data_IF_202871337181
#
_entry.id   IF_202871337181
#
_cell.length_a   1.000
_cell.length_b   1.000
_cell.length_c   1.000
_cell.angle_alpha   90.00
_cell.angle_beta   90.00
_cell.angle_gamma   90.00
#
_symmetry.space_group_name_H-M   'P 1'
#
loop_
_entity.id
_entity.type
_entity.pdbx_description
1 polymer ?
#
# COMPACT_ATOMS: atom_id res chain seq x y z
N UNK A 1 -0.07 -2.97 4.07
CA UNK A 1 0.85 -3.76 5.90
C UNK A 1 -0.04 -4.16 7.06
N UNK A 2 0.44 -5.64 7.28
CA UNK A 2 0.14 -6.23 7.66
C UNK A 2 1.03 -6.75 9.11
N UNK A 3 0.69 -6.38 10.43
CA UNK A 3 1.65 -6.57 11.83
C UNK A 3 1.06 -7.57 13.04
N UNK A 4 2.11 -8.46 13.16
CA UNK A 4 1.30 -9.35 14.47
C UNK A 4 0.96 -8.40 15.72
N UNK A 5 0.38 -8.71 16.32
CA UNK A 5 -0.29 -8.07 17.60
C UNK A 5 1.02 -7.79 18.65
N UNK A 6 2.22 -8.50 18.71
CA UNK A 6 3.09 -8.68 19.40
C UNK A 6 4.32 -7.70 18.37
N UNK A 7 4.19 -7.30 17.23
CA UNK A 7 5.35 -6.21 16.51
C UNK A 7 5.33 -4.77 17.40
N UNK A 8 6.95 -4.43 17.12
CA UNK A 8 7.11 -3.17 17.91
C UNK A 8 7.81 -2.41 16.73
N UNK A 9 7.20 -1.45 16.28
CA UNK A 9 7.65 -0.54 14.67
C UNK A 9 8.54 0.74 14.78
N UNK A 10 9.60 0.91 14.68
CA UNK A 10 11.01 2.39 15.05
C UNK A 10 11.44 2.15 13.51
N UNK A 11 12.29 3.59 14.58
CA UNK A 11 13.56 4.26 14.04
C UNK A 11 14.31 4.76 15.00
N UNK A 12 15.14 3.60 15.53
CA UNK A 12 16.08 4.06 16.72
C UNK A 12 17.31 4.80 16.22
N UNK A 13 17.81 4.99 14.94
CA UNK A 13 18.93 5.61 14.42
C UNK A 13 19.51 6.96 15.49
N UNK A 14 18.21 7.56 15.77
CA UNK A 14 18.44 8.85 16.23
C UNK A 14 19.79 8.59 17.90
N UNK A 15 19.59 7.75 18.37
CA UNK A 15 19.57 7.52 19.45
C UNK A 15 21.68 7.07 18.89
N UNK A 16 21.59 6.43 18.28
CA UNK A 16 22.96 6.16 17.60
C UNK A 16 23.50 7.21 16.51
N UNK A 17 23.15 8.95 16.64
CA UNK A 17 23.75 9.66 15.90
C UNK A 17 23.47 9.54 14.47
N UNK A 18 22.74 8.94 14.00
CA UNK A 18 22.57 8.62 12.49
C UNK A 18 21.25 8.88 11.99
N UNK A 19 20.86 9.43 10.76
CA UNK A 19 19.47 9.81 10.54
C UNK A 19 19.27 8.17 9.63
N UNK A 20 17.75 7.90 9.77
CA UNK A 20 17.13 6.82 9.19
C UNK A 20 17.34 6.39 7.35
N UNK A 21 18.01 5.03 7.27
CA UNK A 21 17.75 5.22 6.09
C UNK A 21 16.79 4.84 4.70
N UNK A 22 16.78 4.36 3.93
CA UNK A 22 15.65 4.30 3.05
C UNK A 22 14.34 4.85 2.59
N UNK A 23 14.61 6.39 3.34
CA UNK A 23 13.59 7.25 3.61
C UNK A 23 12.91 7.14 4.36
N UNK A 24 13.27 6.95 5.67
CA UNK A 24 12.52 7.00 7.05
C UNK A 24 12.05 8.38 7.15
N UNK A 25 12.49 9.41 7.43
CA UNK A 25 12.55 10.76 7.40
C UNK A 25 11.43 11.38 6.02
N UNK A 26 10.94 10.16 5.07
CA UNK A 26 9.96 11.24 3.75
C UNK A 26 9.10 10.34 3.94
N UNK A 27 8.86 8.97 3.97
CA UNK A 27 7.82 7.95 4.25
C UNK A 27 6.87 8.04 5.07
N UNK A 28 8.00 8.00 6.36
CA UNK A 28 6.79 7.94 7.82
C UNK A 28 6.18 9.43 8.32
N UNK A 29 6.52 10.30 7.94
CA UNK A 29 5.41 11.53 8.19
C UNK A 29 4.56 11.87 7.17
N UNK A 30 4.36 11.17 5.59
CA UNK A 30 3.56 10.91 4.82
C UNK A 30 2.46 10.00 4.98
N UNK A 31 2.81 8.79 6.37
CA UNK A 31 2.02 8.13 6.31
C UNK A 31 1.38 8.44 7.79
N UNK A 32 2.09 8.82 8.86
CA UNK A 32 1.49 8.93 10.10
C UNK A 32 1.41 10.10 10.44
N UNK A 33 1.53 11.22 9.73
CA UNK A 33 1.64 12.62 10.18
C UNK A 33 3.28 13.39 10.76
N UNK A 34 2.95 14.41 10.20
CA UNK A 34 4.66 15.06 10.97
C UNK A 34 5.00 14.97 12.05
N UNK A 35 3.86 15.58 13.28
CA UNK A 35 3.87 15.55 14.61
C UNK A 35 4.12 14.00 14.95
N UNK A 36 3.70 12.68 14.83
CA UNK A 36 4.01 11.35 15.57
C UNK A 36 5.14 11.10 14.37
N UNK A 37 5.69 11.20 13.42
CA UNK A 37 6.53 10.78 12.73
C UNK A 37 7.96 11.66 13.53
N UNK A 38 7.54 12.56 13.81
CA UNK A 38 9.14 13.90 14.31
C UNK A 38 9.27 13.33 15.90
N UNK A 39 7.99 12.99 16.75
CA UNK A 39 8.18 12.34 17.88
C UNK A 39 8.89 10.93 17.79
N UNK A 40 8.50 10.15 17.19
CA UNK A 40 9.10 8.91 16.94
C UNK A 40 10.71 8.82 16.55
N UNK A 41 10.94 9.97 15.72
CA UNK A 41 12.33 9.82 15.06
C UNK A 41 13.59 10.45 15.94
N UNK A 42 13.08 10.84 16.37
CA UNK A 42 13.79 11.78 17.57
C UNK A 42 13.78 10.90 18.84
N UNK A 43 12.78 10.47 19.26
CA UNK A 43 13.17 10.15 20.51
C UNK A 43 13.72 8.30 20.44
N UNK A 44 13.44 8.07 19.13
CA UNK A 44 13.60 6.19 18.43
C UNK A 44 12.90 5.68 19.39
N UNK A 45 11.80 6.05 20.31
CA UNK A 45 10.50 5.17 20.94
C UNK A 45 10.05 4.33 19.40
N UNK A 46 9.84 3.01 19.67
CA UNK A 46 8.50 2.43 18.71
C UNK A 46 7.51 2.47 18.92
N UNK A 47 6.68 2.73 17.67
CA UNK A 47 5.36 2.05 18.55
C UNK A 47 5.18 0.89 18.61
N UNK A 48 3.97 0.54 19.37
CA UNK A 48 3.35 -0.60 19.40
C UNK A 48 2.54 -1.34 18.23
N UNK A 49 2.06 -2.47 17.85
CA UNK A 49 1.31 -2.29 16.55
C UNK A 49 0.00 -1.84 17.10
N UNK A 50 -0.85 -1.80 17.88
CA UNK A 50 -2.13 -1.07 18.17
C UNK A 50 -1.57 0.83 17.59
N UNK A 51 -0.82 0.63 18.46
CA UNK A 51 -0.41 2.00 17.98
C UNK A 51 0.03 2.61 16.39
N UNK A 52 0.47 1.81 15.98
CA UNK A 52 1.19 1.93 14.30
C UNK A 52 0.11 1.47 13.83
N UNK A 53 -1.31 0.78 14.05
CA UNK A 53 -2.69 0.61 13.22
C UNK A 53 -3.44 2.05 13.46
N UNK A 54 -3.85 2.71 14.77
CA UNK A 54 -4.48 3.76 15.11
C UNK A 54 -3.54 5.12 14.08
N UNK A 55 -2.08 4.87 14.07
CA UNK A 55 -1.49 5.64 13.52
C UNK A 55 -1.40 5.85 11.57
N UNK A 56 -2.67 4.75 11.07
CA UNK A 56 -2.53 3.91 9.74
C UNK A 56 -0.99 3.60 9.15
N UNK A 57 0.31 3.35 9.77
CA UNK A 57 1.56 2.95 9.76
C UNK A 57 1.04 1.11 9.51
N UNK A 58 0.53 0.37 9.97
CA UNK A 58 -0.46 -0.42 9.06
C UNK A 58 -1.40 -0.56 9.16
N UNK A 59 -2.34 -1.87 8.29
CA UNK A 59 -3.25 -0.97 8.03
C UNK A 59 -4.34 -2.60 8.57
N UNK A 60 -3.62 -3.19 9.04
CA UNK A 60 -4.27 -4.46 9.76
C UNK A 60 -3.11 -5.38 10.79
N UNK A 61 -3.59 -5.60 12.16
CA UNK A 61 -3.21 -6.29 13.08
C UNK A 61 -3.50 -7.49 13.54
N UNK A 62 -3.04 -8.85 13.68
CA UNK A 62 -3.11 -10.27 13.57
C UNK A 62 -2.61 -10.96 14.33
N UNK A 63 -2.60 -11.66 15.11
CA UNK A 63 -2.13 -12.96 16.35
C UNK A 63 -0.87 -13.42 15.15
N UNK A 64 0.33 -13.72 15.80
CA UNK A 64 1.31 -13.71 14.61
C UNK A 64 1.08 -15.13 14.37
N UNK A 65 0.55 -16.48 14.63
CA UNK A 65 0.02 -17.49 14.24
C UNK A 65 -1.12 -17.31 13.20
N UNK A 66 -1.36 -15.99 12.80
CA UNK A 66 -2.41 -15.81 11.40
C UNK A 66 -1.57 -14.95 10.39
N UNK A 67 -0.48 -14.31 11.13
CA UNK A 67 -0.13 -13.73 10.11
C UNK A 67 0.68 -13.87 8.25
N UNK A 68 1.06 -15.24 8.13
CA UNK A 68 1.16 -16.22 6.89
C UNK A 68 -0.42 -16.21 6.35
N UNK A 69 -0.91 -16.46 7.08
CA UNK A 69 -2.32 -17.32 6.31
C UNK A 69 -3.20 -15.70 5.65
N UNK A 70 -3.51 -14.36 6.94
CA UNK A 70 -4.04 -13.57 6.33
C UNK A 70 -2.98 -12.48 5.32
N UNK A 71 -1.66 -12.47 5.29
CA UNK A 71 -1.12 -12.21 4.05
C UNK A 71 -1.45 -12.81 2.96
N UNK A 72 -1.52 -14.41 2.98
CA UNK A 72 -1.42 -15.44 1.77
C UNK A 72 -3.38 -14.60 0.83
N UNK A 73 -4.11 -14.93 2.03
CA UNK A 73 -5.15 -14.45 1.33
C UNK A 73 -5.66 -12.87 0.42
N UNK A 74 -4.18 -12.02 1.22
CA UNK A 74 -4.74 -10.05 0.49
C UNK A 74 -3.94 -10.60 -0.76
N UNK A 75 -3.01 -11.40 -0.68
CA UNK A 75 -1.79 -11.34 -1.97
C UNK A 75 -2.47 -12.47 -3.26
N UNK A 76 -3.49 -13.30 -2.46
CA UNK A 76 -4.53 -14.03 -3.43
C UNK A 76 -5.48 -13.13 -4.00
N UNK A 77 -6.09 -12.62 -3.60
CA UNK A 77 -7.33 -11.23 -3.81
C UNK A 77 -6.36 -10.33 -4.92
N UNK A 78 -5.18 -10.23 -4.40
CA UNK A 78 -4.75 -8.91 -5.52
C UNK A 78 -4.09 -9.95 -7.10
N UNK A 79 -3.60 -11.04 -6.37
CA UNK A 79 -3.06 -11.89 -7.67
C UNK A 79 -4.44 -12.38 -8.72
N UNK A 80 -6.16 -11.92 -7.93
CA UNK A 80 -6.70 -12.43 -8.92
C UNK A 80 -7.37 -11.59 -9.50
N UNK A 81 -7.17 -10.27 -9.16
CA UNK A 81 -7.22 -8.84 -10.48
C UNK A 81 -6.71 -9.11 -11.60
N UNK A 82 -7.58 -8.13 -12.64
CA UNK A 82 -6.63 -7.72 -13.64
C UNK A 82 -5.09 -7.40 -13.54
N UNK A 83 -3.61 -8.00 -14.39
CA UNK A 83 -2.69 -7.57 -13.28
C UNK A 83 -2.51 -6.30 -14.23
N UNK A 84 -3.32 -5.82 -15.59
CA UNK A 84 -2.89 -4.42 -16.15
C UNK A 84 -2.65 -3.42 -14.71
N UNK A 85 -4.47 -4.01 -14.82
CA UNK A 85 -5.01 -2.44 -13.69
C UNK A 85 -4.26 -2.92 -12.56
N UNK A 86 -4.16 -3.71 -11.92
CA UNK A 86 -3.16 -3.72 -10.39
C UNK A 86 -1.80 -3.08 -10.85
N UNK A 87 -0.85 -2.56 -11.83
CA UNK A 87 -0.20 -2.41 -12.09
C UNK A 87 -0.78 -0.73 -12.16
N UNK A 88 -1.27 -0.33 -13.11
CA UNK A 88 -1.25 1.01 -13.08
C UNK A 88 -1.96 1.59 -12.05
N UNK A 89 -2.98 1.06 -11.48
CA UNK A 89 -3.51 1.65 -9.93
C UNK A 89 -2.29 1.49 -9.03
N UNK A 90 -0.88 0.89 -8.97
CA UNK A 90 0.16 1.01 -7.86
C UNK A 90 0.85 2.17 -8.60
N UNK A 91 0.77 2.13 -10.18
CA UNK A 91 1.66 3.77 -10.27
C UNK A 91 0.89 5.09 -9.86
N UNK A 92 -0.19 4.92 -10.16
CA UNK A 92 -1.17 6.15 -9.48
C UNK A 92 -0.99 6.64 -8.68
N UNK A 93 -0.65 5.15 -7.26
CA UNK A 93 -1.23 5.22 -6.01
C UNK A 93 0.21 6.16 -5.48
N UNK A 94 1.78 5.85 -6.43
CA UNK A 94 2.74 5.86 -5.71
C UNK A 94 3.12 7.34 -6.07
N UNK A 95 2.80 7.68 -7.43
CA UNK A 95 2.76 9.26 -7.53
C UNK A 95 1.56 10.06 -7.05
N UNK A 96 0.69 9.79 -6.17
CA UNK A 96 -0.35 10.51 -5.67
C UNK A 96 0.26 11.60 -4.54
N UNK A 97 1.52 11.09 -4.11
CA UNK A 97 2.22 11.69 -3.16
C UNK A 97 2.74 13.42 -3.19
N UNK A 98 3.25 12.91 -4.21
CA UNK A 98 4.12 13.42 -4.85
C UNK A 98 3.71 14.11 -6.18
N UNK A 99 2.23 14.08 -6.94
CA UNK A 99 1.51 15.05 -7.92
C UNK A 99 1.13 15.81 -7.28
N UNK A 100 0.53 17.39 -7.79
CA UNK A 100 -0.51 17.87 -7.34
C UNK A 100 -2.01 17.13 -7.98
N UNK A 101 -3.02 17.61 -7.26
CA UNK A 101 -4.22 16.72 -7.14
C UNK A 101 -4.89 16.97 -8.73
N UNK A 102 -4.34 18.10 -9.13
CA UNK A 102 -5.22 18.03 -10.94
C UNK A 102 -3.93 17.08 -11.99
N UNK A 103 -2.86 17.05 -11.56
CA UNK A 103 -1.90 16.28 -12.67
C UNK A 103 -2.30 15.15 -12.25
N UNK A 104 -2.48 14.44 -10.90
CA UNK A 104 -3.09 13.41 -10.52
C UNK A 104 -4.21 12.48 -11.24
N UNK A 105 -5.36 13.52 -11.36
CA UNK A 105 -6.37 12.83 -11.80
C UNK A 105 -6.00 12.91 -13.58
N UNK A 106 -5.34 14.01 -14.25
CA UNK A 106 -4.65 13.14 -15.20
C UNK A 106 -4.30 12.39 -15.80
N UNK A 107 -3.14 11.64 -14.78
CA UNK A 107 -2.36 10.26 -14.62
C UNK A 107 -3.14 9.39 -14.84
N UNK A 108 -4.25 9.56 -13.84
CA UNK A 108 -5.30 8.41 -13.91
C UNK A 108 -6.26 8.05 -15.07
N UNK A 109 -6.74 9.19 -15.57
CA UNK A 109 -7.17 9.18 -16.79
C UNK A 109 -6.49 8.27 -18.07
N UNK A 110 -5.38 8.55 -18.17
CA UNK A 110 -4.43 8.58 -18.90
C UNK A 110 -4.22 6.92 -19.12
N UNK A 111 -3.95 6.50 -17.37
CA UNK A 111 -3.60 4.96 -17.05
C UNK A 111 -4.88 4.55 -17.95
N UNK A 112 -6.04 4.72 -16.99
CA UNK A 112 -7.77 3.98 -17.45
C UNK A 112 -7.90 4.13 -19.07
N UNK A 113 -7.03 5.17 -20.22
CA UNK A 113 -7.71 5.05 -21.67
C UNK A 113 -6.50 3.58 -21.82
N UNK A 114 -5.46 3.77 -21.37
CA UNK A 114 -4.70 2.63 -21.24
C UNK A 114 -5.41 1.20 -21.60
N UNK A 115 -6.06 1.22 -20.15
CA UNK A 115 -6.58 -0.02 -20.56
C UNK A 115 -7.73 -0.70 -21.24
N UNK A 116 -8.40 0.44 -22.06
CA UNK A 116 -9.47 0.27 -23.15
C UNK A 116 -8.83 -0.87 -24.16
N UNK A 117 -7.68 -0.57 -24.19
CA UNK A 117 -7.02 -1.44 -25.21
C UNK A 117 -6.77 -2.90 -24.87
N UNK A 118 -6.77 -3.16 -23.28
CA UNK A 118 -6.47 -4.77 -22.96
C UNK A 118 -7.68 -5.38 -23.03
N UNK A 119 -7.32 -6.76 -23.59
CA UNK A 119 -8.46 -8.04 -23.67
C UNK A 119 -8.92 -8.32 -22.12
N UNK A 120 -7.93 -8.06 -20.47
CA UNK A 120 -8.29 -8.10 -19.50
C UNK A 120 -9.57 -7.59 -19.33
N UNK A 121 -9.35 -6.09 -19.55
CA UNK A 121 -10.73 -5.36 -19.43
C UNK A 121 -11.89 -5.89 -20.39
N UNK A 122 -11.88 -6.28 -21.10
CA UNK A 122 -13.14 -6.70 -22.26
C UNK A 122 -13.30 -8.15 -20.96
N UNK A 123 -12.68 -9.09 -20.81
CA UNK A 123 -12.82 -9.53 -20.23
C UNK A 123 -13.38 -9.80 -18.64
N UNK A 124 -13.08 -8.38 -18.06
CA UNK A 124 -13.29 -7.92 -16.73
C UNK A 124 -14.88 -7.53 -16.69
N UNK A 125 -15.13 -6.57 -17.76
CA UNK A 125 -16.67 -6.37 -17.98
C UNK A 125 -17.47 -7.81 -18.36
N UNK A 126 -17.19 -8.44 -19.35
CA UNK A 126 -18.19 -9.73 -19.58
C UNK A 126 -18.15 -11.00 -18.79
N UNK A 127 -17.32 -10.76 -17.95
CA UNK A 127 -17.51 -11.72 -16.65
C UNK A 127 -18.59 -11.03 -15.44
N UNK A 128 -18.02 -9.82 -15.21
CA UNK A 128 -19.13 -8.91 -14.64
C UNK A 128 -20.68 -9.37 -14.95
N UNK A 129 -20.98 -9.06 -15.92
CA UNK A 129 -22.28 -8.86 -16.57
C UNK A 129 -22.91 -10.72 -16.89
N UNK A 130 -22.01 -11.92 -16.76
CA UNK A 130 -22.24 -13.22 -16.71
C UNK A 130 -22.35 -13.38 -15.61
N UNK A 131 -21.65 -12.96 -14.65
CA UNK A 131 -21.71 -13.81 -13.20
C UNK A 131 -21.01 -14.76 -12.99
N UNK A 132 -19.76 -14.58 -13.54
CA UNK A 132 -19.03 -15.74 -13.46
C UNK A 132 -17.50 -15.14 -12.92
N UNK A 133 -16.36 -16.00 -12.79
CA UNK A 133 -14.93 -15.75 -12.29
C UNK A 133 -14.34 -14.83 -14.06
N UNK A 134 -13.52 -14.11 -14.12
CA UNK A 134 -12.83 -13.61 -14.38
C UNK A 134 -11.63 -14.23 -15.05
N UNK A 135 -11.08 -14.54 -16.06
CA UNK A 135 -10.06 -15.37 -16.31
C UNK A 135 -8.94 -14.20 -17.66
N UNK A 136 -8.30 -13.34 -16.49
CA UNK A 136 -7.28 -12.50 -16.62
C UNK A 136 -5.95 -12.89 -17.24
N UNK A 137 -5.07 -12.30 -17.99
CA UNK A 137 -3.81 -13.29 -19.20
C UNK A 137 -2.87 -11.49 -19.16
N UNK A 138 -3.27 -10.83 -18.48
CA UNK A 138 -1.93 -9.52 -18.48
C UNK A 138 -1.94 -9.00 -20.05
N UNK A 139 -2.43 -9.14 -20.61
CA UNK A 139 -2.97 -8.51 -22.23
C UNK A 139 -4.02 -7.75 -22.43
#
# INVERSE_FOLDING_TARGET
RVASTTASLGFPESQAGIIPWDGGTQRLPRLIGLGLATKMLFTGKPLTSEEALNAGLVTEIVPSSELAGTTSEISERIVSSGPIAAKYIKEALRSSGDLPLREGFRLEADLNMLLFSTTDRAEGISSFLEKRTPNFKGS
#
